data_IF_553133634635
#
_entry.id   IF_553133634635
#
_cell.length_a   1.000
_cell.length_b   1.000
_cell.length_c   1.000
_cell.angle_alpha   90.00
_cell.angle_beta   90.00
_cell.angle_gamma   90.00
#
_symmetry.space_group_name_H-M   'P 1'
#
loop_
_entity.id
_entity.type
_entity.pdbx_description
1 polymer ?
#
# COMPACT_ATOMS: atom_id res chain seq x y z
N UNK A 1 6.70 32.99 17.14
CA UNK A 1 5.52 31.99 16.98
C UNK A 1 6.12 30.68 16.29
N UNK A 2 6.66 29.42 16.87
CA UNK A 2 7.33 28.09 16.15
C UNK A 2 6.20 27.10 15.96
N UNK A 3 5.98 26.39 15.08
CA UNK A 3 5.15 25.76 15.09
C UNK A 3 5.67 24.30 15.86
N UNK A 4 4.99 23.68 16.83
CA UNK A 4 5.95 22.71 17.48
C UNK A 4 4.22 21.40 17.31
N UNK A 5 3.02 21.46 16.79
CA UNK A 5 1.91 20.81 17.20
C UNK A 5 1.30 20.43 15.34
N UNK A 6 0.93 19.78 15.18
CA UNK A 6 1.00 19.16 14.08
C UNK A 6 -0.46 19.44 13.39
N UNK A 7 -1.45 19.83 14.36
CA UNK A 7 -2.88 20.31 14.04
C UNK A 7 -2.53 21.72 14.12
N UNK A 8 -1.58 22.45 13.97
CA UNK A 8 -1.61 24.00 13.66
C UNK A 8 -0.99 24.85 12.64
N UNK A 9 -0.04 23.31 12.14
CA UNK A 9 0.33 23.74 10.51
C UNK A 9 0.02 23.07 9.48
N UNK A 10 -0.12 23.80 8.29
CA UNK A 10 -1.13 23.52 6.78
C UNK A 10 -0.04 22.24 6.56
N UNK A 11 -0.95 21.13 5.98
CA UNK A 11 -0.01 20.14 5.41
C UNK A 11 1.02 20.57 4.38
N UNK A 12 0.87 21.44 3.63
CA UNK A 12 1.98 21.65 2.47
C UNK A 12 3.26 22.18 3.30
N UNK A 13 2.80 23.21 4.18
CA UNK A 13 4.19 23.75 4.55
C UNK A 13 4.55 22.82 5.67
N UNK A 14 4.33 21.50 6.33
CA UNK A 14 4.78 20.32 7.03
C UNK A 14 5.71 20.00 6.16
N UNK A 15 4.94 19.24 4.51
CA UNK A 15 5.68 19.16 3.80
C UNK A 15 6.96 19.56 3.64
N UNK A 16 7.38 20.80 3.80
CA UNK A 16 8.59 21.29 3.17
C UNK A 16 9.47 21.27 4.51
N UNK A 17 8.55 21.04 5.65
CA UNK A 17 9.69 20.75 7.09
C UNK A 17 10.04 19.27 7.00
N UNK A 18 9.54 18.51 6.32
CA UNK A 18 9.83 16.96 6.33
C UNK A 18 10.62 16.87 5.20
N UNK A 19 11.04 17.41 4.36
CA UNK A 19 12.09 17.43 3.36
C UNK A 19 13.20 18.13 3.56
N UNK A 20 12.96 18.64 4.56
CA UNK A 20 14.47 19.42 5.06
C UNK A 20 14.65 20.62 5.18
N UNK A 21 13.44 21.80 4.54
CA UNK A 21 13.50 23.06 5.18
C UNK A 21 12.97 23.47 6.33
N UNK A 22 13.81 23.13 7.41
CA UNK A 22 13.81 23.50 8.64
C UNK A 22 12.92 24.82 8.85
N UNK A 23 13.79 25.75 7.89
CA UNK A 23 12.91 27.58 8.45
C UNK A 23 11.76 27.60 8.44
N UNK A 24 10.61 26.87 7.83
CA UNK A 24 9.23 26.31 7.60
C UNK A 24 8.76 26.46 8.87
N UNK A 25 9.43 25.90 10.17
CA UNK A 25 8.66 26.18 11.01
C UNK A 25 8.78 27.25 12.13
N UNK A 26 8.97 28.18 11.44
CA UNK A 26 9.04 29.60 11.95
C UNK A 26 7.58 30.32 11.19
N UNK A 27 6.65 30.79 12.18
CA UNK A 27 6.07 31.30 11.36
C UNK A 27 5.99 32.97 11.44
N UNK A 28 6.85 33.43 12.56
CA UNK A 28 6.84 34.50 13.39
C UNK A 28 7.97 34.82 14.31
N UNK A 29 8.62 35.85 14.31
CA UNK A 29 10.17 36.01 15.11
C UNK A 29 11.25 35.32 14.53
N UNK A 30 12.36 35.56 15.66
CA UNK A 30 13.76 35.04 15.24
C UNK A 30 13.68 33.77 16.15
N UNK A 31 14.27 32.82 15.52
CA UNK A 31 14.71 31.52 16.81
C UNK A 31 16.46 30.79 16.05
N UNK A 32 17.07 30.27 16.76
CA UNK A 32 18.20 29.78 16.52
C UNK A 32 17.81 28.84 15.62
N UNK A 33 19.14 28.20 15.08
CA UNK A 33 19.47 26.63 14.38
C UNK A 33 18.74 25.73 15.38
N UNK A 34 19.06 25.77 16.41
CA UNK A 34 18.94 24.25 17.55
C UNK A 34 17.20 23.99 17.33
N UNK A 35 16.60 25.53 18.23
CA UNK A 35 15.53 25.12 18.18
C UNK A 35 14.41 25.04 16.92
N UNK A 36 15.10 25.18 15.53
CA UNK A 36 14.17 25.04 14.18
C UNK A 36 13.98 23.90 14.32
N UNK A 37 15.71 23.01 14.37
CA UNK A 37 15.66 21.61 14.54
C UNK A 37 14.62 20.71 15.44
N UNK A 38 14.95 21.03 16.91
CA UNK A 38 14.29 20.60 17.32
C UNK A 38 12.21 20.38 17.40
N UNK A 39 12.23 21.86 16.98
CA UNK A 39 10.66 21.53 16.22
C UNK A 39 10.30 20.92 15.20
N UNK A 40 11.09 20.54 13.81
CA UNK A 40 11.16 19.88 12.85
C UNK A 40 11.13 18.48 13.25
N UNK A 41 11.92 17.94 14.02
CA UNK A 41 12.20 16.63 14.87
C UNK A 41 10.75 16.38 15.61
N UNK A 42 10.33 17.23 16.73
CA UNK A 42 9.21 16.74 17.20
C UNK A 42 7.84 16.44 15.68
N UNK A 43 7.55 17.61 15.34
CA UNK A 43 6.74 17.27 13.82
C UNK A 43 6.81 16.26 13.37
N UNK A 44 7.88 16.00 12.65
CA UNK A 44 8.32 14.53 12.00
C UNK A 44 8.12 13.35 12.89
N UNK A 45 8.33 13.60 14.55
CA UNK A 45 7.84 12.33 15.02
C UNK A 45 6.64 12.43 15.80
N UNK A 46 5.51 13.01 15.84
CA UNK A 46 4.36 13.39 15.86
C UNK A 46 3.83 12.33 14.53
N UNK A 47 4.19 12.82 13.40
CA UNK A 47 3.56 12.46 11.74
C UNK A 47 3.91 11.07 12.14
N UNK A 48 5.31 10.36 12.30
CA UNK A 48 5.57 9.11 11.82
C UNK A 48 4.83 8.29 12.99
N UNK A 49 4.31 8.73 14.47
CA UNK A 49 3.69 8.05 15.62
C UNK A 49 2.57 7.79 14.80
N UNK A 50 1.91 8.82 14.46
CA UNK A 50 0.56 8.44 13.59
C UNK A 50 0.01 7.72 13.04
N UNK A 51 1.27 7.99 11.94
CA UNK A 51 0.97 6.62 11.05
C UNK A 51 1.44 5.61 11.16
N UNK A 52 2.26 5.07 12.35
CA UNK A 52 2.94 3.97 12.34
C UNK A 52 4.02 3.49 11.49
N UNK A 53 4.66 4.46 11.24
CA UNK A 53 5.57 4.09 9.92
C UNK A 53 4.63 3.17 8.46
N UNK A 54 3.78 3.86 8.55
CA UNK A 54 2.80 2.94 7.37
C UNK A 54 2.43 4.20 6.24
N UNK A 55 2.81 3.05 4.94
CA UNK A 55 2.64 4.21 4.23
C UNK A 55 1.62 3.77 3.20
N UNK A 56 0.18 4.68 2.85
CA UNK A 56 -0.77 4.81 2.44
C UNK A 56 -0.86 3.85 0.55
N UNK A 57 0.44 4.49 0.28
CA UNK A 57 1.02 3.96 -1.32
C UNK A 57 1.02 2.46 -1.20
N UNK A 58 2.43 2.33 0.00
CA UNK A 58 2.53 0.47 0.36
C UNK A 58 1.63 -0.20 0.77
N UNK A 59 0.42 0.02 1.17
CA UNK A 59 -0.21 -0.46 1.46
C UNK A 59 -1.93 -0.65 0.37
N UNK A 60 -1.76 0.25 -0.33
CA UNK A 60 -2.57 -0.05 -1.61
C UNK A 60 -1.93 -1.12 -2.73
N UNK A 61 -0.35 -0.72 -2.75
CA UNK A 61 0.16 -1.54 -3.49
C UNK A 61 0.64 -3.18 -3.48
N UNK A 62 0.20 -3.23 -1.99
CA UNK A 62 0.72 -4.67 -1.57
C UNK A 62 -0.95 -5.03 -1.80
N UNK A 63 -1.91 -4.61 -1.01
CA UNK A 63 -3.46 -5.18 -1.35
C UNK A 63 -3.62 -5.27 -2.95
N UNK A 64 -3.02 -5.02 -3.79
CA UNK A 64 -3.26 -4.95 -5.55
C UNK A 64 -2.56 -6.55 -5.84
N UNK A 65 -1.22 -6.10 -5.21
CA UNK A 65 -0.19 -7.59 -5.27
C UNK A 65 -1.28 -9.04 -4.58
N UNK A 66 -1.83 -8.83 -3.23
CA UNK A 66 -2.99 -9.95 -2.45
C UNK A 66 -3.72 -9.92 -3.52
N UNK A 67 -4.24 -9.39 -4.27
CA UNK A 67 -5.39 -9.32 -4.94
C UNK A 67 -5.10 -10.07 -6.68
N UNK A 68 -4.20 -10.12 -7.17
CA UNK A 68 -3.29 -10.63 -8.22
C UNK A 68 -3.28 -11.85 -7.93
N UNK A 69 -2.79 -12.04 -7.02
CA UNK A 69 -2.51 -13.58 -6.10
C UNK A 69 -3.70 -14.42 -6.63
N UNK A 70 -4.63 -13.83 -5.51
CA UNK A 70 -5.47 -14.23 -5.15
C UNK A 70 -6.45 -15.19 -6.35
N UNK A 71 -6.80 -13.83 -7.49
CA UNK A 71 -7.71 -14.20 -8.86
C UNK A 71 -6.76 -14.92 -9.59
N UNK A 72 -5.72 -15.00 -9.20
CA UNK A 72 -4.89 -16.36 -10.23
C UNK A 72 -4.74 -17.30 -9.57
N UNK A 73 -4.77 -17.75 -8.43
CA UNK A 73 -5.47 -19.09 -7.14
C UNK A 73 -6.59 -19.34 -7.80
N UNK A 74 -7.36 -18.32 -8.02
CA UNK A 74 -9.28 -18.89 -8.55
C UNK A 74 -8.67 -19.31 -9.57
N UNK A 75 -8.35 -18.86 -10.65
CA UNK A 75 -8.48 -19.48 -12.28
C UNK A 75 -7.76 -20.90 -12.61
N UNK A 76 -6.41 -20.69 -11.22
CA UNK A 76 -6.06 -22.09 -10.86
C UNK A 76 -6.58 -23.33 -10.66
N UNK A 77 -7.42 -23.04 -9.26
CA UNK A 77 -8.36 -24.11 -8.64
C UNK A 77 -9.73 -24.04 -9.78
N UNK A 78 -10.40 -23.31 -10.76
CA UNK A 78 -11.10 -23.80 -11.38
C UNK A 78 -10.16 -24.84 -12.69
N UNK A 79 -9.04 -24.34 -13.23
CA UNK A 79 -8.42 -25.40 -14.29
C UNK A 79 -7.93 -26.94 -13.41
N UNK A 80 -8.20 -26.63 -11.98
CA UNK A 80 -7.29 -28.55 -11.46
C UNK A 80 -9.31 -28.81 -11.27
N UNK A 81 -10.60 -28.68 -11.71
CA UNK A 81 -11.85 -28.94 -11.22
C UNK A 81 -11.72 -29.46 -12.69
N UNK A 82 -11.59 -28.46 -13.79
CA UNK A 82 -11.39 -28.72 -15.19
C UNK A 82 -10.89 -30.17 -16.19
N UNK A 83 -9.60 -29.71 -15.30
CA UNK A 83 -8.83 -31.37 -15.83
C UNK A 83 -9.45 -32.75 -14.89
N UNK A 84 -10.14 -32.21 -13.65
CA UNK A 84 -10.35 -33.14 -12.98
C UNK A 84 -11.52 -34.07 -14.04
N UNK A 85 -12.24 -33.08 -14.57
CA UNK A 85 -14.12 -33.28 -15.07
C UNK A 85 -13.12 -33.94 -16.47
N UNK A 86 -12.03 -33.50 -17.12
CA UNK A 86 -11.93 -34.03 -18.47
C UNK A 86 -11.37 -32.78 -19.52
N UNK A 87 -12.38 -31.77 -18.89
CA UNK A 87 -12.35 -30.93 -19.41
C UNK A 87 -10.91 -29.89 -19.97
N UNK A 88 -10.21 -30.62 -20.78
CA UNK A 88 -8.90 -30.62 -21.34
C UNK A 88 -8.51 -28.86 -21.72
N UNK A 89 -9.67 -28.57 -22.84
CA UNK A 89 -9.66 -27.73 -23.90
C UNK A 89 -9.53 -26.14 -22.75
N UNK A 90 -10.77 -26.10 -22.51
CA UNK A 90 -11.34 -25.01 -20.87
C UNK A 90 -9.91 -24.40 -20.16
N UNK A 91 -9.57 -25.81 -19.66
CA UNK A 91 -8.45 -25.47 -18.74
C UNK A 91 -6.80 -25.01 -19.63
N UNK A 92 -7.05 -25.13 -20.77
CA UNK A 92 -5.74 -24.76 -21.38
C UNK A 92 -6.19 -22.83 -21.89
N UNK A 93 -7.09 -22.99 -21.99
CA UNK A 93 -7.45 -21.47 -22.52
C UNK A 93 -7.67 -20.75 -21.63
N UNK A 94 -7.67 -21.20 -20.34
CA UNK A 94 -7.65 -20.35 -18.73
C UNK A 94 -6.32 -20.12 -18.54
N UNK A 95 -5.58 -21.36 -19.06
CA UNK A 95 -3.89 -21.24 -18.60
C UNK A 95 -3.08 -20.34 -19.58
N UNK A 96 -3.69 -19.83 -20.87
CA UNK A 96 -3.62 -18.78 -22.03
C UNK A 96 -3.45 -17.89 -21.35
N UNK A 97 -5.07 -17.30 -20.82
CA UNK A 97 -5.18 -16.24 -20.30
C UNK A 97 -4.21 -15.93 -19.17
N UNK A 98 -3.75 -16.90 -17.94
CA UNK A 98 -2.73 -16.52 -17.70
C UNK A 98 -1.36 -16.36 -17.68
N UNK A 99 -1.10 -16.77 -19.58
CA UNK A 99 0.34 -16.47 -19.95
C UNK A 99 0.89 -17.89 -20.30
N UNK A 100 0.11 -19.26 -20.30
CA UNK A 100 0.92 -20.29 -20.11
C UNK A 100 0.32 -21.21 -21.37
N UNK A 101 1.33 -21.69 -22.12
CA UNK A 101 0.92 -22.00 -23.02
C UNK A 101 0.89 -23.96 -23.20
N UNK A 102 -0.16 -24.41 -23.50
CA UNK A 102 -0.21 -26.12 -23.69
C UNK A 102 -0.76 -26.37 -24.85
N UNK A 103 -0.65 -27.36 -25.63
CA UNK A 103 -1.70 -28.40 -25.80
C UNK A 103 -2.55 -29.38 -25.25
N UNK A 104 -3.67 -28.98 -25.42
CA UNK A 104 -4.87 -30.42 -24.95
C UNK A 104 -3.90 -31.17 -24.42
N UNK A 105 -3.54 -32.41 -24.76
CA UNK A 105 -3.00 -33.68 -24.99
C UNK A 105 -1.89 -33.86 -23.94
N UNK A 106 -1.17 -32.04 -23.52
CA UNK A 106 -0.31 -32.59 -22.58
C UNK A 106 -0.48 -32.33 -20.95
N UNK A 107 -1.03 -33.66 -20.35
CA UNK A 107 -2.10 -33.53 -19.43
C UNK A 107 -1.22 -33.50 -17.95
N UNK A 108 -0.14 -34.28 -18.15
CA UNK A 108 1.10 -33.99 -17.03
C UNK A 108 1.45 -32.78 -16.74
N UNK A 109 1.61 -32.00 -17.70
CA UNK A 109 2.40 -30.74 -17.75
C UNK A 109 1.47 -29.55 -17.47
N UNK A 110 0.42 -29.96 -18.12
CA UNK A 110 -0.91 -29.13 -17.89
C UNK A 110 -0.98 -29.19 -15.64
N UNK A 111 -1.16 -30.19 -15.45
CA UNK A 111 -1.10 -30.83 -14.01
C UNK A 111 0.37 -30.44 -13.06
N UNK A 112 1.35 -30.27 -13.32
CA UNK A 112 2.14 -30.22 -13.33
C UNK A 112 2.60 -28.71 -13.11
N UNK A 113 1.96 -28.01 -14.03
CA UNK A 113 1.87 -26.49 -13.98
C UNK A 113 1.30 -25.29 -13.00
N UNK A 114 -0.14 -26.16 -12.94
CA UNK A 114 -1.22 -25.92 -11.85
C UNK A 114 -1.00 -26.10 -10.57
N UNK A 115 -0.34 -27.48 -10.32
CA UNK A 115 0.35 -27.07 -8.85
C UNK A 115 1.59 -26.62 -8.42
N UNK A 116 2.38 -26.61 -9.09
CA UNK A 116 3.87 -25.86 -9.32
C UNK A 116 3.20 -24.27 -8.75
N UNK A 117 2.40 -23.45 -9.58
CA UNK A 117 1.80 -21.85 -9.73
C UNK A 117 0.79 -21.94 -8.47
N UNK A 118 0.23 -22.83 -7.84
CA UNK A 118 -0.51 -22.80 -6.84
C UNK A 118 0.13 -22.71 -5.79
N UNK A 119 1.52 -23.69 -5.70
CA UNK A 119 2.03 -23.59 -4.32
C UNK A 119 2.89 -22.67 -4.60
N UNK A 120 3.12 -22.04 -5.15
CA UNK A 120 4.40 -20.90 -5.25
C UNK A 120 3.48 -19.40 -4.59
N UNK A 121 2.14 -19.67 -5.32
CA UNK A 121 1.47 -18.37 -5.25
C UNK A 121 0.84 -18.43 -3.91
N UNK A 122 0.32 -19.65 -3.22
CA UNK A 122 0.09 -19.75 -1.60
C UNK A 122 1.38 -19.39 -0.82
N UNK A 123 2.84 -20.08 -1.47
CA UNK A 123 3.84 -19.37 -0.39
C UNK A 123 4.26 -17.92 -0.49
N UNK A 124 3.56 -17.42 -1.44
CA UNK A 124 4.27 -15.73 -2.07
C UNK A 124 3.12 -14.78 -1.09
N UNK A 125 1.72 -15.55 -1.02
CA UNK A 125 0.38 -14.93 -0.46
C UNK A 125 1.14 -14.97 1.69
N UNK A 126 1.22 -15.88 1.81
CA UNK A 126 1.63 -16.36 3.08
C UNK A 126 3.00 -15.66 3.57
N UNK A 127 3.55 -15.09 2.73
CA UNK A 127 5.01 -14.19 3.12
C UNK A 127 4.40 -12.72 2.92
N UNK A 128 3.72 -12.89 2.49
CA UNK A 128 3.06 -11.35 2.09
C UNK A 128 1.96 -10.98 3.24
N UNK A 129 1.62 -12.08 4.49
CA UNK A 129 1.02 -12.04 5.27
C UNK A 129 2.03 -11.71 6.62
N UNK A 130 3.21 -12.32 6.17
CA UNK A 130 4.19 -12.19 7.84
C UNK A 130 5.08 -11.21 7.31
N UNK A 131 4.93 -10.43 6.30
CA UNK A 131 5.32 -8.96 5.92
C UNK A 131 4.89 -7.90 6.23
N UNK A 132 4.06 -7.83 7.52
CA UNK A 132 3.31 -6.76 7.41
C UNK A 132 3.68 -5.15 8.16
N UNK A 133 5.19 -5.79 8.62
CA UNK A 133 6.06 -4.34 9.67
C UNK A 133 7.09 -4.38 8.55
N UNK A 134 7.01 -4.71 7.52
CA UNK A 134 8.47 -4.38 6.33
C UNK A 134 8.05 -3.50 4.98
N UNK A 135 7.58 -2.57 5.42
CA UNK A 135 7.00 -2.09 4.09
C UNK A 135 8.58 -0.66 4.37
N UNK A 136 9.25 -1.87 3.68
CA UNK A 136 11.01 -0.72 2.83
C UNK A 136 10.33 0.74 3.53
N UNK A 137 11.48 1.04 3.80
CA UNK A 137 11.67 2.70 4.38
C UNK A 137 11.80 3.35 2.33
N UNK A 138 10.22 3.75 2.25
CA UNK A 138 10.02 4.72 0.66
C UNK A 138 10.62 5.66 1.17
N UNK A 139 11.10 6.15 -0.05
CA UNK A 139 11.80 7.95 0.05
C UNK A 139 10.42 8.63 -0.28
N UNK A 140 10.31 9.42 0.89
CA UNK A 140 9.22 10.23 0.76
C UNK A 140 9.22 11.70 0.56
N UNK A 141 9.79 11.70 -0.90
CA UNK A 141 9.84 13.02 -1.66
C UNK A 141 8.62 13.93 -1.59
N UNK A 142 8.60 14.72 -2.40
CA UNK A 142 7.13 15.56 -2.84
C UNK A 142 6.06 15.10 -3.55
N UNK A 143 6.35 14.53 -4.45
CA UNK A 143 5.90 13.62 -5.37
C UNK A 143 5.20 12.39 -4.90
N UNK A 144 5.83 11.35 -3.78
CA UNK A 144 5.48 10.36 -2.85
C UNK A 144 4.01 11.39 -2.39
N UNK A 145 4.48 12.44 -1.54
CA UNK A 145 3.08 13.10 -1.29
C UNK A 145 1.99 13.17 -1.73
N UNK A 146 2.21 13.83 -3.14
CA UNK A 146 1.03 14.11 -3.99
C UNK A 146 0.29 12.61 -4.55
N UNK A 147 1.33 11.65 -4.79
CA UNK A 147 0.65 10.51 -4.96
C UNK A 147 -0.38 9.49 -3.71
N UNK A 148 -0.06 9.81 -2.64
CA UNK A 148 -0.12 9.90 -1.55
C UNK A 148 -1.50 10.61 -1.19
N UNK A 149 -1.99 11.90 -1.26
CA UNK A 149 -2.82 12.85 -1.37
C UNK A 149 -4.44 11.98 -2.61
N UNK A 150 -3.39 12.10 -3.64
CA UNK A 150 -4.13 11.35 -4.34
C UNK A 150 -5.24 10.55 -4.31
N UNK A 151 -4.54 8.90 -3.73
CA UNK A 151 -4.73 8.09 -3.47
C UNK A 151 -5.80 8.29 -1.96
N UNK A 152 -5.94 9.21 -1.00
CA UNK A 152 -6.60 9.23 -0.24
C UNK A 152 -7.44 9.92 -0.64
N UNK A 153 -7.85 10.94 -1.60
CA UNK A 153 -8.50 11.62 -2.36
C UNK A 153 -9.88 10.62 -3.30
N UNK A 154 -9.05 9.62 -3.47
CA UNK A 154 -9.58 8.81 -4.07
C UNK A 154 -10.62 7.51 -3.51
N UNK A 155 -9.97 7.23 -2.55
CA UNK A 155 -10.39 6.42 -1.39
C UNK A 155 -11.41 6.85 -0.40
N UNK A 156 -11.65 8.04 0.26
CA UNK A 156 -12.30 8.91 1.23
C UNK A 156 -13.59 9.82 0.28
N UNK A 157 -13.05 9.89 -1.28
CA UNK A 157 -13.91 10.80 -1.52
C UNK A 157 -13.89 12.01 -1.52
N UNK A 158 -13.23 12.71 -1.03
CA UNK A 158 -13.46 14.13 -0.34
C UNK A 158 -12.14 15.32 -1.36
N UNK A 159 -12.20 16.05 -1.70
CA UNK A 159 -11.24 17.14 -2.10
C UNK A 159 -10.06 17.77 -0.85
N UNK A 160 -8.50 17.23 -0.57
CA UNK A 160 -7.50 17.10 0.23
C UNK A 160 -6.47 18.53 -0.27
N UNK A 161 -6.85 19.87 -0.22
CA UNK A 161 -6.33 20.87 -0.26
C UNK A 161 -5.06 21.14 1.01
N UNK A 162 -4.21 21.31 0.27
CA UNK A 162 -2.56 21.14 1.43
C UNK A 162 -2.43 22.37 1.60
N UNK A 163 -3.27 23.22 1.46
CA UNK A 163 -3.00 24.29 2.01
C UNK A 163 -3.82 24.57 3.61
N UNK A 164 -5.14 24.00 3.50
CA UNK A 164 -6.35 23.87 4.29
C UNK A 164 -6.50 23.04 5.07
N UNK A 165 -5.69 22.16 5.08
CA UNK A 165 -5.80 20.49 5.65
C UNK A 165 -4.45 20.85 6.67
N UNK A 166 -4.99 20.50 7.81
CA UNK A 166 -3.36 20.20 9.06
C UNK A 166 -2.90 19.03 8.72
N UNK A 167 -1.65 19.54 9.25
CA UNK A 167 -0.84 18.15 8.64
C UNK A 167 -1.12 16.96 10.25
N UNK A 168 -2.28 16.91 11.14
CA UNK A 168 -2.58 16.42 11.94
C UNK A 168 -3.71 15.37 11.14
N UNK A 169 -4.24 16.25 11.00
CA UNK A 169 -5.98 15.98 10.11
C UNK A 169 -5.34 14.58 8.92
N UNK A 170 -4.09 15.33 8.24
CA UNK A 170 -3.73 14.53 6.96
C UNK A 170 -2.98 12.84 7.61
N UNK A 171 -2.62 13.29 8.84
CA UNK A 171 -1.54 12.30 9.18
C UNK A 171 -3.04 10.89 9.78
N UNK A 172 -3.73 11.30 10.30
CA UNK A 172 -4.85 10.25 10.82
C UNK A 172 -5.67 9.67 9.72
N UNK A 173 -5.52 10.34 8.69
CA UNK A 173 -6.33 10.06 7.24
C UNK A 173 -5.57 9.08 6.80
N UNK A 174 -4.42 9.41 6.43
CA UNK A 174 -3.45 8.00 5.95
C UNK A 174 -3.29 6.64 6.77
N UNK A 175 -3.37 7.14 8.11
CA UNK A 175 -3.32 5.84 9.34
C UNK A 175 -4.75 5.26 9.12
N UNK A 176 -6.31 6.04 9.04
CA UNK A 176 -7.72 5.43 8.71
C UNK A 176 -7.43 4.18 7.06
N UNK A 177 -6.76 4.89 6.33
CA UNK A 177 -6.84 4.50 4.81
C UNK A 177 -5.82 3.42 4.68
N UNK A 178 -4.67 3.08 5.93
CA UNK A 178 -4.16 1.69 5.87
C UNK A 178 -4.89 0.82 6.72
N UNK A 179 -5.46 1.03 8.08
CA UNK A 179 -6.20 0.06 8.29
C UNK A 179 -7.61 -0.34 7.71
N UNK A 180 -8.30 0.54 6.72
CA UNK A 180 -9.23 0.33 5.89
C UNK A 180 -8.87 -1.43 4.83
N UNK A 181 -7.69 -0.60 4.52
CA UNK A 181 -7.09 -1.71 3.70
C UNK A 181 -6.22 -2.96 4.18
N UNK A 182 -6.16 -2.61 5.21
CA UNK A 182 -5.81 -4.16 5.65
C UNK A 182 -6.98 -4.82 6.58
N UNK A 183 -8.02 -4.22 6.63
CA UNK A 183 -9.24 -5.08 6.52
C UNK A 183 -9.80 -5.48 5.36
N UNK A 184 -9.75 -5.16 4.45
CA UNK A 184 -10.20 -5.37 3.33
C UNK A 184 -9.25 -6.51 2.93
N UNK A 185 -7.84 -6.39 3.38
CA UNK A 185 -6.78 -7.60 2.81
C UNK A 185 -7.28 -9.02 3.56
N UNK A 186 -7.34 -8.84 4.77
CA UNK A 186 -7.60 -9.36 6.11
C UNK A 186 -9.28 -10.42 5.59
N UNK A 187 -10.23 -9.69 5.05
CA UNK A 187 -11.91 -10.23 4.85
C UNK A 187 -11.80 -10.69 3.82
N UNK A 188 -10.52 -10.79 2.55
CA UNK A 188 -10.12 -11.43 1.10
C UNK A 188 -9.29 -12.64 1.69
N UNK A 189 -8.96 -12.78 2.26
CA UNK A 189 -8.28 -13.69 2.88
C UNK A 189 -8.68 -15.13 3.76
N UNK A 190 -10.11 -14.48 3.92
CA UNK A 190 -11.43 -15.56 4.89
C UNK A 190 -12.02 -15.99 4.55
N UNK A 191 -12.83 -15.83 2.98
CA UNK A 191 -13.16 -16.41 2.59
C UNK A 191 -12.77 -17.51 1.55
N UNK A 192 -12.95 -18.81 2.85
CA UNK A 192 -11.96 -20.34 2.27
C UNK A 192 -13.70 -20.67 2.83
#
# INVERSE_FOLDING_TARGET
MIYNDLGKISLSRFIDIFLGDIDKVVQKGMYSAGEKVAAAERLCNEYISIIGGRSAVAQISRRNEVLKIQIRLNCLSICERMVSSGDWGDAVDILATLGYKFKEDEHEKIKSRITSVSASDRYRLAKLEDNTHDAGRVKMDREYFTRERVSLMSHIKMHIDENTFSAKEYAYMVRRMCDDVDAMIRSTSKRK
#
